data_IF_316311178320
#
_entry.id   IF_316311178320
#
_cell.length_a   1.000
_cell.length_b   1.000
_cell.length_c   1.000
_cell.angle_alpha   90.00
_cell.angle_beta   90.00
_cell.angle_gamma   90.00
#
_symmetry.space_group_name_H-M   'P 1'
#
loop_
_entity.id
_entity.type
_entity.pdbx_description
1 polymer ?
#
# COMPACT_ATOMS: atom_id res chain seq x y z
N UNK A 1 -21.11 8.41 12.27
CA UNK A 1 -19.69 8.83 11.50
C UNK A 1 -19.92 8.26 10.30
N UNK A 2 -19.63 6.65 10.40
CA UNK A 2 -19.27 5.52 9.32
C UNK A 2 -20.90 5.65 8.51
N UNK A 3 -21.80 5.67 8.92
CA UNK A 3 -23.14 5.77 8.18
C UNK A 3 -23.19 7.21 7.35
N UNK A 4 -22.77 8.25 7.81
CA UNK A 4 -23.15 9.17 7.41
C UNK A 4 -21.97 9.07 6.12
N UNK A 5 -20.71 8.98 6.07
CA UNK A 5 -20.13 9.25 5.25
C UNK A 5 -20.42 7.99 3.60
N UNK A 6 -20.89 7.06 3.97
CA UNK A 6 -21.67 5.96 2.92
C UNK A 6 -22.74 6.32 2.56
N UNK A 7 -23.25 7.91 3.17
CA UNK A 7 -24.78 8.10 2.49
C UNK A 7 -24.51 9.70 1.63
N UNK A 8 -22.79 9.95 1.75
CA UNK A 8 -22.53 11.13 0.62
C UNK A 8 -21.43 10.66 -0.17
N UNK A 9 -20.57 9.72 -0.04
CA UNK A 9 -19.52 9.48 -1.07
C UNK A 9 -19.86 7.97 -1.43
N UNK A 10 -19.66 8.01 -3.12
CA UNK A 10 -20.38 7.51 -3.81
C UNK A 10 -19.49 7.19 -4.81
N UNK A 11 -18.53 7.56 -4.99
CA UNK A 11 -17.25 7.17 -6.25
C UNK A 11 -16.25 6.81 -5.71
N UNK A 12 -15.17 5.96 -6.68
CA UNK A 12 -14.19 5.81 -5.58
C UNK A 12 -13.24 7.46 -5.82
N UNK A 13 -13.58 8.24 -6.85
CA UNK A 13 -13.33 9.61 -6.86
C UNK A 13 -13.49 10.15 -5.49
N UNK A 14 -14.45 10.02 -4.88
CA UNK A 14 -15.23 10.80 -3.39
C UNK A 14 -14.37 9.70 -2.38
N UNK A 15 -13.88 8.66 -2.51
CA UNK A 15 -13.29 8.06 -1.40
C UNK A 15 -12.02 8.60 -1.91
N UNK A 16 -11.07 9.00 -2.50
CA UNK A 16 -9.78 8.74 -3.31
C UNK A 16 -9.74 10.52 -2.29
N UNK A 17 -10.41 11.47 -2.95
CA UNK A 17 -10.38 12.44 -2.03
C UNK A 17 -10.55 12.62 -0.48
N UNK A 18 -11.62 12.00 -0.27
CA UNK A 18 -11.70 11.80 1.19
C UNK A 18 -10.73 11.62 2.10
N UNK A 19 -9.65 10.03 1.64
CA UNK A 19 -8.95 9.30 2.41
C UNK A 19 -7.88 10.55 2.67
N UNK A 20 -7.48 11.12 1.28
CA UNK A 20 -6.08 12.20 1.24
C UNK A 20 -6.61 13.24 2.60
N UNK A 21 -7.63 13.90 2.58
CA UNK A 21 -7.69 14.69 3.18
C UNK A 21 -7.88 14.52 4.70
N UNK A 22 -8.18 13.13 5.13
CA UNK A 22 -8.09 12.61 6.38
C UNK A 22 -6.66 11.92 6.54
N UNK A 23 -5.93 12.08 5.83
CA UNK A 23 -4.02 11.91 6.14
C UNK A 23 -3.74 12.60 6.39
N UNK A 24 -3.80 13.45 5.32
CA UNK A 24 -3.13 14.80 5.72
C UNK A 24 -3.58 15.59 6.85
N UNK A 25 -5.01 15.65 7.48
CA UNK A 25 -5.32 16.67 8.67
C UNK A 25 -4.41 15.54 9.51
N UNK A 26 -4.66 14.38 9.67
CA UNK A 26 -4.34 13.31 10.62
C UNK A 26 -2.86 13.76 11.09
N UNK A 27 -1.86 14.19 10.00
CA UNK A 27 -0.50 13.73 10.34
C UNK A 27 -0.03 12.67 10.17
N UNK A 28 -0.28 11.66 9.69
CA UNK A 28 0.24 10.60 9.74
C UNK A 28 1.40 9.96 9.10
N UNK A 29 2.21 9.95 9.38
CA UNK A 29 3.71 9.47 8.97
C UNK A 29 3.85 8.38 7.60
N UNK A 30 3.66 8.59 6.48
CA UNK A 30 4.32 8.38 5.33
C UNK A 30 5.82 7.35 5.19
N UNK A 31 5.85 6.38 4.46
CA UNK A 31 7.39 5.49 4.67
C UNK A 31 7.20 4.32 4.52
N UNK A 32 5.70 3.37 4.40
CA UNK A 32 6.18 2.44 4.63
C UNK A 32 5.37 1.80 3.13
N UNK A 33 6.27 2.23 2.31
CA UNK A 33 5.49 1.94 0.81
C UNK A 33 5.39 2.73 0.29
N UNK A 34 4.91 4.16 0.82
CA UNK A 34 4.79 5.58 -0.63
C UNK A 34 5.41 6.29 0.38
N UNK A 35 5.08 7.81 0.29
CA UNK A 35 5.94 8.89 1.37
C UNK A 35 4.95 9.88 0.68
N UNK A 36 3.88 9.95 0.42
CA UNK A 36 2.56 10.74 0.50
C UNK A 36 1.48 10.59 0.62
N UNK A 37 0.60 11.10 1.23
CA UNK A 37 -1.12 10.73 1.40
C UNK A 37 -2.11 10.20 0.11
N UNK A 38 -1.50 10.84 -1.23
CA UNK A 38 -2.38 11.11 -2.36
C UNK A 38 -1.90 8.96 -2.42
N UNK A 39 -0.97 8.59 -2.74
CA UNK A 39 -0.45 7.34 -3.57
C UNK A 39 -0.80 6.47 -2.26
N UNK A 40 -0.88 6.79 -0.82
CA UNK A 40 -1.29 5.75 0.00
C UNK A 40 -2.60 5.71 0.00
N UNK A 41 -3.75 6.92 -0.78
CA UNK A 41 -4.70 6.46 -0.23
C UNK A 41 -5.11 5.70 -1.99
N UNK A 42 -4.34 6.04 -2.96
CA UNK A 42 -4.56 5.09 -4.16
C UNK A 42 -4.73 3.49 -3.75
N UNK A 43 -3.67 3.30 -2.94
CA UNK A 43 -2.79 1.80 -2.71
C UNK A 43 -3.96 1.27 -2.10
N UNK A 44 -4.68 2.40 -0.74
CA UNK A 44 -5.37 1.53 0.07
C UNK A 44 -6.91 1.41 -0.34
N UNK A 45 -7.40 2.62 -1.37
CA UNK A 45 -8.81 2.35 -1.83
C UNK A 45 -8.71 0.76 -2.62
N UNK A 46 -7.80 1.05 -3.52
CA UNK A 46 -7.94 0.32 -4.78
C UNK A 46 -7.41 -1.28 -4.43
N UNK A 47 -6.57 -1.45 -3.43
CA UNK A 47 -6.30 -2.71 -3.03
C UNK A 47 -7.48 -3.33 -2.16
N UNK A 48 -8.01 -2.12 -1.91
CA UNK A 48 -9.70 -2.52 -0.09
C UNK A 48 -10.59 -3.06 -1.02
N UNK A 49 -10.85 -2.45 -2.58
CA UNK A 49 -11.73 -2.96 -3.57
C UNK A 49 -11.24 -3.72 -4.44
N UNK A 50 -10.22 -4.48 -4.48
CA UNK A 50 -9.57 -5.62 -4.99
C UNK A 50 -9.33 -5.02 -6.79
N UNK A 51 -9.16 -3.89 -6.49
CA UNK A 51 -8.79 -3.42 -8.16
C UNK A 51 -7.45 -3.09 -8.57
N UNK A 52 -6.83 -3.34 -9.33
CA UNK A 52 -5.31 -3.19 -10.30
C UNK A 52 -5.45 -1.82 -9.88
N UNK A 53 -3.85 -1.80 -9.54
CA UNK A 53 -3.45 -0.24 -8.84
C UNK A 53 -3.23 0.53 -10.32
N UNK A 54 -2.98 -0.14 -11.00
CA UNK A 54 -2.47 0.96 -12.70
C UNK A 54 -3.74 1.44 -13.24
N UNK A 55 -5.12 0.48 -12.92
CA UNK A 55 -6.27 0.80 -13.61
C UNK A 55 -7.23 2.12 -12.87
N UNK A 56 -6.15 2.85 -12.17
CA UNK A 56 -7.56 4.00 -11.26
C UNK A 56 -8.36 4.20 -11.85
N UNK A 57 -7.74 4.95 -13.35
CA UNK A 57 -8.57 6.54 -14.09
C UNK A 57 -9.69 5.58 -14.70
N UNK A 58 -9.69 4.18 -14.91
CA UNK A 58 -10.84 3.44 -15.74
C UNK A 58 -11.93 3.49 -14.44
N UNK A 59 -11.80 3.91 -13.06
CA UNK A 59 -12.80 3.16 -12.34
C UNK A 59 -12.86 4.55 -11.36
N UNK A 60 -12.05 5.43 -11.69
CA UNK A 60 -12.35 7.03 -10.37
C UNK A 60 -13.65 7.23 -10.43
N UNK A 61 -14.94 7.20 -11.31
CA UNK A 61 -16.49 7.20 -11.41
C UNK A 61 -17.04 6.16 -10.88
N UNK A 62 -16.19 4.92 -11.16
CA UNK A 62 -17.13 3.93 -10.70
C UNK A 62 -17.98 4.40 -9.24
N UNK A 63 -19.25 3.76 -8.84
CA UNK A 63 -19.79 3.69 -7.62
C UNK A 63 -19.21 2.66 -6.78
N UNK A 64 -19.11 3.07 -6.09
CA UNK A 64 -19.20 1.47 -4.95
C UNK A 64 -20.48 1.42 -3.77
N UNK A 65 -20.34 0.02 -3.42
CA UNK A 65 -21.38 -0.37 -2.73
C UNK A 65 -21.52 0.15 -1.12
N UNK A 66 -22.67 0.02 -0.76
CA UNK A 66 -22.35 0.40 0.87
C UNK A 66 -21.54 -0.75 1.94
N UNK A 67 -21.25 -1.25 1.32
CA UNK A 67 -20.21 -2.59 2.21
C UNK A 67 -19.13 -2.06 2.08
N UNK A 68 -18.65 -1.73 0.49
CA UNK A 68 -17.10 -1.35 0.16
C UNK A 68 -17.32 -0.14 0.70
N UNK A 69 -17.69 0.97 1.08
CA UNK A 69 -17.95 2.20 1.67
C UNK A 69 -17.48 1.64 3.30
N UNK A 70 -18.40 1.08 3.79
CA UNK A 70 -18.29 0.64 5.26
C UNK A 70 -16.90 -0.49 5.32
N UNK A 71 -16.09 -0.77 4.55
CA UNK A 71 -15.06 -1.25 4.71
C UNK A 71 -14.10 -0.08 4.40
N UNK A 72 -13.93 1.02 3.87
CA UNK A 72 -13.09 1.66 3.40
C UNK A 72 -13.15 2.84 4.30
N UNK A 73 -13.94 2.98 4.88
CA UNK A 73 -14.42 3.95 5.98
C UNK A 73 -13.56 3.39 7.44
N UNK A 74 -13.72 2.33 7.76
CA UNK A 74 -12.96 1.62 9.03
C UNK A 74 -11.37 1.53 8.54
N UNK A 75 -10.69 0.77 7.48
CA UNK A 75 -9.63 0.97 7.23
C UNK A 75 -9.22 2.76 7.23
N UNK A 76 -9.36 3.71 6.68
CA UNK A 76 -9.32 5.02 6.89
C UNK A 76 -9.48 5.10 8.25
N UNK A 77 -10.31 4.99 8.84
CA UNK A 77 -9.94 5.07 10.52
C UNK A 77 -9.28 4.74 11.58
N UNK A 78 -8.85 3.30 11.25
CA UNK A 78 -7.78 2.71 11.74
C UNK A 78 -7.05 3.22 11.59
N UNK A 79 -6.28 3.83 10.27
CA UNK A 79 -4.99 3.94 9.97
C UNK A 79 -4.74 5.87 10.65
N UNK A 80 -5.80 6.43 10.40
CA UNK A 80 -5.64 8.11 11.27
C UNK A 80 -5.99 7.98 12.98
N UNK A 81 -6.46 7.03 13.20
CA UNK A 81 -6.56 6.97 14.71
C UNK A 81 -5.70 5.85 15.40
N UNK A 82 -5.52 4.46 15.18
CA UNK A 82 -5.20 3.93 15.98
C UNK A 82 -3.42 3.72 15.16
N UNK A 83 -3.32 4.50 14.19
CA UNK A 83 -1.74 4.53 13.36
C UNK A 83 -1.40 3.30 12.70
N UNK A 84 -1.95 2.44 12.42
CA UNK A 84 -1.41 1.29 12.20
C UNK A 84 -1.52 1.28 10.29
N UNK A 85 0.05 1.17 10.15
CA UNK A 85 0.80 1.17 8.46
C UNK A 85 -0.48 0.38 6.98
N UNK A 86 -0.82 1.30 6.43
CA UNK A 86 -1.27 0.80 5.33
C UNK A 86 -1.42 -0.63 4.63
N UNK A 87 0.14 -1.47 4.84
CA UNK A 87 0.83 -2.07 4.68
C UNK A 87 -0.23 -3.64 5.55
N UNK A 88 0.12 -3.49 7.08
CA UNK A 88 -0.71 -4.18 7.89
C UNK A 88 -2.18 -4.14 7.78
N UNK A 89 -3.07 -2.82 7.48
CA UNK A 89 -4.32 -2.62 7.13
C UNK A 89 -4.42 -3.93 5.97
N UNK A 90 -4.09 -3.79 5.23
CA UNK A 90 -4.29 -4.54 3.76
C UNK A 90 -3.80 -5.89 3.70
N UNK A 91 -2.55 -6.24 4.92
CA UNK A 91 -1.97 -7.02 4.64
C UNK A 91 -1.27 -7.58 3.46
N UNK A 92 -0.23 -6.58 2.68
CA UNK A 92 0.22 -6.65 1.91
C UNK A 92 1.22 -5.56 1.70
N UNK A 93 2.25 -5.67 1.22
CA UNK A 93 3.30 -4.80 0.80
C UNK A 93 4.01 -5.28 -0.54
N UNK A 94 4.65 -4.41 -1.49
CA UNK A 94 4.70 -4.24 -2.59
C UNK A 94 6.62 -4.01 -2.65
N UNK A 95 7.19 -4.69 -3.41
CA UNK A 95 9.05 -4.29 -3.21
C UNK A 95 8.93 -4.74 -5.19
N UNK A 96 9.82 -4.13 -5.68
CA UNK A 96 10.45 -3.75 -6.78
C UNK A 96 9.46 -4.56 -7.67
N UNK A 97 7.97 -4.47 -7.88
CA UNK A 97 6.84 -5.48 -8.42
C UNK A 97 6.40 -6.54 -7.56
N UNK A 98 6.91 -6.92 -6.71
CA UNK A 98 6.79 -8.27 -6.26
C UNK A 98 5.51 -7.95 -5.15
N UNK A 99 4.75 -8.67 -4.72
CA UNK A 99 3.98 -8.56 -3.29
C UNK A 99 3.98 -9.63 -2.71
N UNK A 100 4.03 -8.94 -1.12
CA UNK A 100 4.50 -9.75 0.05
C UNK A 100 3.02 -9.53 0.65
N UNK A 101 3.05 -10.81 1.41
CA UNK A 101 2.14 -10.99 2.93
C UNK A 101 2.66 -10.44 3.60
N UNK A 102 2.49 -9.35 4.40
CA UNK A 102 2.37 -8.84 5.56
C UNK A 102 2.10 -8.22 6.70
N UNK A 103 2.16 -8.81 8.29
CA UNK A 103 1.18 -8.21 8.93
C UNK A 103 2.54 -8.08 10.40
N UNK A 104 1.93 -7.13 11.64
CA UNK A 104 2.70 -7.15 12.55
C UNK A 104 3.77 -7.52 13.21
N UNK A 105 3.78 -8.66 12.71
CA UNK A 105 4.81 -10.12 12.93
C UNK A 105 6.21 -9.93 12.34
N UNK A 106 5.89 -9.17 11.22
CA UNK A 106 7.26 -8.65 10.54
C UNK A 106 7.36 -7.24 10.14
N UNK A 107 8.47 -6.78 9.24
CA UNK A 107 8.52 -5.40 9.25
C UNK A 107 7.69 -5.51 7.80
N UNK A 108 7.44 -4.16 7.05
CA UNK A 108 7.47 -3.92 5.69
C UNK A 108 8.55 -4.05 4.86
N UNK A 109 8.54 -5.26 3.82
CA UNK A 109 9.74 -5.57 3.35
C UNK A 109 10.23 -3.81 2.89
N UNK A 110 11.60 -3.55 2.56
CA UNK A 110 12.33 -2.66 2.22
C UNK A 110 13.91 -2.97 2.16
N UNK A 111 14.56 -2.69 1.14
CA UNK A 111 15.47 -3.10 1.27
C UNK A 111 16.52 -2.40 -0.07
N UNK A 112 17.60 -1.33 0.32
CA UNK A 112 18.71 -1.40 -0.52
C UNK A 112 19.00 -2.56 -1.52
N UNK A 113 19.40 -3.47 -0.93
CA UNK A 113 19.58 -4.85 -1.56
C UNK A 113 19.43 -5.02 -3.23
N UNK A 114 17.58 -4.73 -2.85
CA UNK A 114 16.67 -5.02 -3.70
C UNK A 114 17.30 -4.00 -5.08
N UNK A 115 17.52 -3.06 -4.87
CA UNK A 115 18.48 -2.07 -6.12
C UNK A 115 19.46 -2.40 -5.82
N UNK A 116 20.54 -3.29 -5.59
CA UNK A 116 21.75 -4.48 -6.34
C UNK A 116 21.96 -4.76 -6.66
N UNK A 117 20.78 -5.99 -6.64
CA UNK A 117 19.99 -7.04 -7.15
C UNK A 117 19.91 -6.65 -8.96
N UNK A 118 19.12 -5.61 -8.88
CA UNK A 118 18.84 -5.15 -10.36
C UNK A 118 19.41 -4.92 -11.23
N UNK A 119 20.88 -3.87 -10.83
CA UNK A 119 22.12 -3.99 -11.43
C UNK A 119 23.10 -5.17 -11.44
N UNK A 120 22.15 -6.68 -10.81
CA UNK A 120 23.58 -7.80 -11.13
C UNK A 120 24.36 -7.85 -9.86
N UNK A 121 23.72 -6.88 -8.82
CA UNK A 121 25.36 -7.05 -7.55
C UNK A 121 26.83 -6.01 -8.72
N UNK A 122 26.74 -5.55 -9.09
CA UNK A 122 27.62 -4.71 -10.13
C UNK A 122 28.28 -3.31 -8.92
N UNK A 123 29.10 -3.35 -8.61
CA UNK A 123 30.39 -3.79 -9.61
C UNK A 123 31.09 -5.01 -8.24
N UNK A 124 30.16 -5.51 -7.35
CA UNK A 124 30.93 -6.66 -6.77
C UNK A 124 30.92 -8.01 -7.02
N UNK A 125 29.66 -8.31 -7.90
CA UNK A 125 30.25 -9.40 -8.74
C UNK A 125 29.88 -9.36 -10.24
N UNK A 126 31.49 -9.72 -10.93
CA UNK A 126 31.47 -9.50 -12.11
C UNK A 126 30.84 -10.10 -13.17
N UNK A 127 30.37 -11.50 -13.09
CA UNK A 127 29.93 -12.34 -14.17
C UNK A 127 28.48 -12.73 -13.15
N UNK A 128 27.59 -12.41 -12.97
CA UNK A 128 26.64 -13.07 -12.16
C UNK A 128 25.67 -14.49 -12.58
N UNK A 129 26.03 -14.42 -13.59
CA UNK A 129 25.17 -15.79 -14.29
C UNK A 129 26.27 -17.16 -13.82
N UNK A 130 27.09 -16.69 -13.05
CA UNK A 130 28.26 -17.83 -12.36
C UNK A 130 28.25 -17.94 -11.32
N UNK A 131 27.21 -17.74 -10.32
CA UNK A 131 26.27 -18.04 -9.06
C UNK A 131 26.01 -19.03 -8.94
N UNK A 132 26.50 -20.02 -8.16
CA UNK A 132 25.60 -21.31 -8.35
C UNK A 132 24.86 -21.59 -6.91
N UNK A 133 24.85 -20.45 -6.00
CA UNK A 133 24.30 -20.46 -4.62
C UNK A 133 24.44 -19.25 -3.78
N UNK A 134 23.05 -18.57 -3.17
CA UNK A 134 22.83 -17.44 -2.66
C UNK A 134 21.89 -17.40 -1.29
N UNK A 135 22.26 -17.18 -0.31
CA UNK A 135 21.83 -17.08 1.07
C UNK A 135 21.17 -16.30 1.45
N UNK A 136 19.91 -15.77 1.52
CA UNK A 136 19.37 -14.67 2.31
C UNK A 136 19.55 -14.49 3.94
N UNK A 137 20.27 -14.06 4.36
CA UNK A 137 19.80 -14.45 6.03
C UNK A 137 19.25 -13.02 6.79
N UNK A 138 18.29 -13.29 7.70
CA UNK A 138 17.56 -12.34 8.60
C UNK A 138 16.08 -11.88 6.97
N UNK A 139 15.81 -13.00 6.11
CA UNK A 139 14.77 -12.31 5.10
C UNK A 139 13.53 -11.61 5.47
N UNK A 140 13.19 -11.72 6.81
CA UNK A 140 12.07 -10.97 7.32
C UNK A 140 10.46 -11.62 6.99
N UNK A 141 10.38 -10.54 5.84
CA UNK A 141 8.61 -10.99 5.07
C UNK A 141 8.87 -12.29 4.05
#
# INVERSE_FOLDING_TARGET
MAQQLTDSLFTIRDWLRYSVSRLEESGVFFGHGTDNAYDESVWLVMSALHLPLDTLDNFLDARITKEEAKHLAHLIERRVTERVPTAYLLREAWLKGFKFYVDERVIVPRSFIAELLEDGLAPWIEYPEMVESAADICTGS
#
